data_IF_250201940495
#
_entry.id   IF_250201940495
#
_cell.length_a   1.000
_cell.length_b   1.000
_cell.length_c   1.000
_cell.angle_alpha   90.00
_cell.angle_beta   90.00
_cell.angle_gamma   90.00
#
_symmetry.space_group_name_H-M   'P 1'
#
loop_
_entity.id
_entity.type
_entity.pdbx_description
1 polymer ?
#
# COMPACT_ATOMS: atom_id res chain seq x y z
N UNK A 1 -10.56 11.03 18.10
CA UNK A 1 -9.89 10.52 17.41
C UNK A 1 -9.86 9.30 16.39
N UNK A 2 -10.29 9.37 15.33
CA UNK A 2 -10.49 8.31 14.05
C UNK A 2 -9.05 7.35 14.60
N UNK A 3 -9.59 5.98 14.81
CA UNK A 3 -8.70 5.23 15.01
C UNK A 3 -8.58 4.58 13.75
N UNK A 4 -7.28 4.29 12.72
CA UNK A 4 -7.05 3.77 11.80
C UNK A 4 -7.74 2.58 11.88
N UNK A 5 -8.09 2.13 10.66
CA UNK A 5 -8.90 1.08 10.42
C UNK A 5 -7.89 -0.55 9.95
N UNK A 6 -7.92 -1.45 10.83
CA UNK A 6 -7.46 -2.60 10.90
C UNK A 6 -8.76 -3.67 10.52
N UNK A 7 -8.44 -4.00 8.89
CA UNK A 7 -9.66 -4.70 8.99
C UNK A 7 -9.12 -5.90 7.83
N UNK A 8 -9.47 -7.03 8.22
CA UNK A 8 -9.24 -8.09 6.86
C UNK A 8 -8.72 -7.47 5.54
N UNK A 9 -7.82 -7.39 4.82
CA UNK A 9 -8.21 -7.00 3.54
C UNK A 9 -7.39 -5.44 3.41
N UNK A 10 -7.84 -4.63 4.73
CA UNK A 10 -6.94 -3.26 4.45
C UNK A 10 -6.64 -2.79 5.75
N UNK A 11 -5.28 -2.18 5.51
CA UNK A 11 -4.98 -2.12 6.66
C UNK A 11 -3.99 0.03 6.70
N UNK A 12 -3.82 0.38 8.01
CA UNK A 12 -3.41 1.99 7.57
C UNK A 12 -2.33 1.96 8.80
N UNK A 13 -1.28 2.08 8.29
CA UNK A 13 0.31 2.27 9.62
C UNK A 13 -0.10 3.80 10.36
N UNK A 14 0.36 3.75 11.27
CA UNK A 14 1.24 4.93 12.09
C UNK A 14 2.42 5.38 12.05
N UNK A 15 2.39 6.60 12.96
CA UNK A 15 4.53 6.54 13.42
C UNK A 15 4.12 5.72 14.13
N UNK A 16 3.86 5.15 15.31
CA UNK A 16 4.17 3.88 16.04
C UNK A 16 4.51 2.17 15.01
N UNK A 17 4.24 2.48 14.19
CA UNK A 17 4.85 1.60 12.92
C UNK A 17 6.16 1.87 12.54
N UNK A 18 6.68 2.77 12.60
CA UNK A 18 7.93 3.14 12.14
C UNK A 18 7.69 3.51 10.43
N UNK A 19 8.69 3.83 9.84
CA UNK A 19 9.18 4.08 8.50
C UNK A 19 9.01 2.96 7.46
N UNK A 20 7.95 2.72 6.98
CA UNK A 20 7.45 1.19 6.22
C UNK A 20 8.58 1.27 4.16
N UNK A 21 8.72 2.89 4.35
CA UNK A 21 9.48 2.80 3.32
C UNK A 21 11.08 1.81 3.40
N UNK A 22 11.52 1.76 4.45
CA UNK A 22 12.57 1.07 4.58
C UNK A 22 11.64 -0.63 4.26
N UNK A 23 12.00 -1.44 3.59
CA UNK A 23 11.99 -2.97 3.85
C UNK A 23 12.06 -3.71 4.84
N UNK A 24 12.83 -2.99 6.16
CA UNK A 24 13.26 -3.91 7.12
C UNK A 24 12.34 -3.66 8.23
N UNK A 25 11.36 -2.86 8.21
CA UNK A 25 10.22 -2.24 8.90
C UNK A 25 8.83 -2.87 8.88
N UNK A 26 9.03 -3.38 7.70
CA UNK A 26 7.72 -3.91 7.52
C UNK A 26 7.19 -5.48 8.21
N UNK A 27 8.40 -6.16 8.84
CA UNK A 27 8.58 -7.55 9.41
C UNK A 27 7.37 -7.36 10.52
N UNK A 28 6.73 -6.62 11.15
CA UNK A 28 6.22 -6.36 12.30
C UNK A 28 4.54 -6.30 12.31
N UNK A 29 4.64 -5.29 11.19
CA UNK A 29 3.25 -5.13 10.73
C UNK A 29 2.28 -5.86 9.44
N UNK A 30 3.84 -6.86 9.29
CA UNK A 30 3.37 -7.48 8.22
C UNK A 30 2.50 -9.11 9.00
N UNK A 31 3.44 -9.30 10.39
CA UNK A 31 3.11 -10.41 10.92
C UNK A 31 2.13 -9.80 11.98
N UNK A 32 1.54 -8.77 12.20
CA UNK A 32 0.36 -8.43 12.29
C UNK A 32 -1.31 -8.70 11.82
N UNK A 33 -0.74 -8.82 10.50
CA UNK A 33 -2.09 -8.43 9.30
C UNK A 33 -1.99 -9.84 8.94
N UNK A 34 -0.46 -10.92 9.17
CA UNK A 34 -0.82 -12.39 8.45
C UNK A 34 -0.58 -12.29 6.78
N UNK A 35 0.23 -11.21 6.74
CA UNK A 35 0.72 -11.12 5.57
C UNK A 35 2.10 -11.01 5.22
N UNK A 36 2.85 -11.61 3.40
CA UNK A 36 4.00 -11.24 3.31
C UNK A 36 4.60 -9.96 3.75
N UNK A 37 5.83 -9.84 4.33
CA UNK A 37 6.73 -8.63 4.26
C UNK A 37 6.92 -8.18 2.82
N UNK A 38 7.20 -8.40 1.97
CA UNK A 38 7.18 -8.53 0.37
C UNK A 38 5.91 -7.98 -0.17
N UNK A 39 5.99 -6.30 0.01
CA UNK A 39 4.79 -5.36 -0.10
C UNK A 39 5.51 -4.45 -2.06
N UNK A 40 4.23 -5.32 -2.80
CA UNK A 40 4.08 -4.40 -3.98
C UNK A 40 4.51 -2.71 -3.56
N UNK A 41 5.08 -2.05 -4.31
CA UNK A 41 4.94 -0.37 -4.14
C UNK A 41 5.60 0.17 -5.50
N UNK A 42 5.13 1.28 -5.66
CA UNK A 42 5.99 2.25 -6.37
C UNK A 42 6.68 3.73 -6.12
N UNK A 43 7.53 4.19 -7.26
CA UNK A 43 7.34 5.37 -7.18
C UNK A 43 6.59 6.72 -6.98
N UNK A 44 5.99 6.89 -6.22
CA UNK A 44 5.24 8.19 -6.03
C UNK A 44 5.38 9.52 -6.46
N UNK A 45 4.91 9.93 -7.25
CA UNK A 45 5.15 11.27 -8.16
C UNK A 45 4.12 12.25 -7.63
N UNK A 46 3.14 11.86 -7.28
CA UNK A 46 1.97 12.52 -6.92
C UNK A 46 1.24 13.46 -8.57
N UNK A 47 1.01 12.05 -8.91
CA UNK A 47 -0.17 12.37 -10.16
C UNK A 47 -1.00 11.68 -10.09
N UNK A 48 -1.54 10.81 -11.08
CA UNK A 48 -2.88 9.98 -11.26
C UNK A 48 -2.46 8.59 -12.20
N UNK A 49 -1.03 8.52 -12.32
CA UNK A 49 -0.87 6.88 -12.93
C UNK A 49 -1.29 5.79 -11.78
N UNK A 50 -2.12 4.74 -11.69
CA UNK A 50 -2.22 3.54 -11.42
C UNK A 50 -1.31 2.37 -12.75
N UNK A 51 -0.56 1.70 -11.96
CA UNK A 51 -0.37 -0.06 -12.79
C UNK A 51 -0.59 -0.91 -12.47
N UNK A 52 -0.82 -1.86 -12.69
CA UNK A 52 -1.43 -3.60 -12.52
C UNK A 52 -0.05 -4.06 -11.87
N UNK A 53 0.21 -4.93 -11.11
CA UNK A 53 1.04 -5.97 -10.49
C UNK A 53 1.33 -7.07 -10.09
N UNK A 54 2.16 -7.83 -10.62
CA UNK A 54 1.23 -9.17 -10.30
C UNK A 54 2.95 -10.05 -9.56
N UNK A 55 3.70 -9.09 -9.12
CA UNK A 55 4.78 -9.13 -7.91
C UNK A 55 5.18 -8.21 -7.35
N UNK A 56 5.74 -8.53 -6.08
CA UNK A 56 6.59 -7.37 -4.91
C UNK A 56 7.30 -7.38 -5.27
N UNK A 57 7.78 -5.78 -5.15
CA UNK A 57 8.83 -5.07 -4.83
C UNK A 57 8.85 -3.71 -4.79
N UNK A 58 9.74 -2.78 -5.00
CA UNK A 58 9.68 -1.62 -5.50
C UNK A 58 9.92 -1.25 -6.87
N UNK A 59 8.83 -0.82 -7.39
CA UNK A 59 8.74 -0.51 -8.93
C UNK A 59 9.38 0.74 -8.77
N UNK A 60 10.15 1.31 -9.86
CA UNK A 60 11.14 2.46 -10.36
C UNK A 60 10.21 3.28 -11.54
N UNK A 61 8.54 2.60 -11.75
CA UNK A 61 7.47 3.65 -12.65
C UNK A 61 7.33 4.46 -11.45
N UNK A 62 6.95 5.60 -12.04
CA UNK A 62 6.60 7.10 -11.87
C UNK A 62 4.80 7.10 -11.68
N UNK A 63 4.25 6.46 -10.60
CA UNK A 63 2.90 6.36 -10.18
C UNK A 63 2.20 6.54 -9.11
N UNK A 64 1.07 6.63 -8.35
CA UNK A 64 0.42 6.61 -7.53
C UNK A 64 -0.13 6.07 -7.58
N UNK A 65 -0.61 4.89 -7.89
CA UNK A 65 -1.41 4.07 -7.41
C UNK A 65 -1.01 2.28 -8.20
N UNK A 66 -1.79 1.89 -7.52
CA UNK A 66 -1.52 0.09 -7.72
C UNK A 66 -2.66 -0.94 -7.54
N UNK A 67 -2.92 -1.67 -8.57
CA UNK A 67 -3.66 -2.93 -8.26
C UNK A 67 -3.59 -4.21 -8.81
N UNK A 68 -3.49 -5.16 -7.97
CA UNK A 68 -3.40 -6.57 -8.33
C UNK A 68 -4.67 -7.65 -8.28
N UNK A 69 -4.42 -8.63 -9.53
CA UNK A 69 -5.35 -9.63 -9.23
C UNK A 69 -4.63 -10.93 -8.64
N UNK A 70 -3.63 -10.69 -8.46
CA UNK A 70 -2.48 -11.78 -7.59
C UNK A 70 -3.34 -11.80 -6.06
N UNK A 71 -3.48 -13.30 -5.73
CA UNK A 71 -3.92 -13.30 -4.57
C UNK A 71 -2.53 -14.05 -3.67
N UNK A 72 -2.93 -13.11 -2.41
CA UNK A 72 -1.89 -12.93 -1.49
C UNK A 72 -0.25 -11.62 -2.11
N UNK A 73 -0.96 -10.78 -2.93
CA UNK A 73 -0.05 -9.78 -3.04
C UNK A 73 0.15 -8.57 -2.11
N UNK A 74 0.72 -8.29 -1.38
CA UNK A 74 0.77 -7.00 -0.39
C UNK A 74 0.84 -5.80 -1.41
N UNK A 75 -0.34 -4.81 -1.62
CA UNK A 75 -0.09 -3.89 -1.95
C UNK A 75 0.44 -2.51 -0.86
N UNK A 76 1.21 -1.67 -1.39
CA UNK A 76 1.43 -0.33 -0.47
C UNK A 76 1.47 0.81 -1.42
N UNK A 77 1.19 1.53 -0.38
CA UNK A 77 1.60 3.63 -1.05
C UNK A 77 1.77 4.06 0.57
N UNK A 78 2.60 5.15 0.37
CA UNK A 78 2.85 5.73 1.84
C UNK A 78 2.03 7.31 1.82
N UNK A 79 2.01 7.45 2.35
CA UNK A 79 1.45 8.99 3.06
C UNK A 79 1.68 9.69 4.42
N UNK A 80 2.15 10.71 4.10
CA UNK A 80 1.66 11.76 5.58
C UNK A 80 0.63 12.87 5.07
N UNK A 81 -0.13 13.21 5.59
CA UNK A 81 -1.77 14.49 5.14
C UNK A 81 -2.05 14.14 3.76
N UNK A 82 -1.38 13.58 2.25
CA UNK A 82 -2.34 12.98 1.55
C UNK A 82 -3.24 11.79 1.93
N UNK A 83 -4.36 11.59 1.11
CA UNK A 83 -5.62 10.40 1.29
C UNK A 83 -4.29 9.09 0.82
N UNK A 84 -4.82 8.19 1.78
CA UNK A 84 -4.65 6.59 1.30
C UNK A 84 -6.04 6.17 0.97
N UNK A 85 -6.32 5.63 -0.40
CA UNK A 85 -7.65 4.75 -0.63
C UNK A 85 -7.32 3.40 -0.96
N UNK A 86 -8.02 2.52 -0.60
CA UNK A 86 -7.96 1.54 -0.62
C UNK A 86 -9.12 1.14 -1.06
N UNK A 87 -9.21 0.25 -2.62
CA UNK A 87 -10.35 -0.05 -3.01
C UNK A 87 -10.56 -1.69 -3.49
N UNK A 88 -11.44 -2.48 -3.15
CA UNK A 88 -11.67 -4.02 -3.36
C UNK A 88 -12.73 -4.17 -4.23
N UNK A 89 -12.66 -5.37 -5.10
CA UNK A 89 -13.95 -5.91 -6.20
C UNK A 89 -13.30 -6.75 -6.37
N UNK A 90 -14.33 -7.85 -7.08
CA UNK A 90 -14.58 -9.21 -7.68
C UNK A 90 -13.63 -9.37 -8.76
N UNK A 91 -12.78 -7.81 -9.60
CA UNK A 91 -11.51 -8.02 -10.40
C UNK A 91 -10.39 -8.15 -9.33
N UNK A 92 -10.13 -7.61 -8.22
CA UNK A 92 -8.95 -7.51 -7.42
C UNK A 92 -8.79 -6.55 -6.53
N UNK A 93 -8.00 -6.29 -6.13
CA UNK A 93 -7.78 -5.31 -4.92
C UNK A 93 -6.83 -4.32 -5.59
N UNK A 94 -7.16 -2.74 -4.81
CA UNK A 94 -5.99 -1.16 -5.40
C UNK A 94 -5.83 -0.43 -4.31
N UNK A 95 -4.93 -0.19 -3.83
CA UNK A 95 -4.24 1.13 -3.08
C UNK A 95 -4.13 2.52 -4.14
N UNK A 96 -4.37 3.42 -3.45
CA UNK A 96 -3.49 4.66 -4.25
C UNK A 96 -3.17 5.91 -3.10
N UNK A 97 -2.55 6.28 -3.21
CA UNK A 97 -1.86 7.84 -2.50
C UNK A 97 -2.59 8.83 -3.40
N UNK A 98 -4.21 9.53 -2.84
CA UNK A 98 -4.28 11.09 -3.61
C UNK A 98 -3.95 12.32 -2.53
N UNK A 99 -2.62 12.75 -3.34
CA UNK A 99 -2.48 13.91 -3.36
C UNK A 99 -3.67 15.09 -3.55
N UNK A 100 -3.77 16.67 -3.26
CA UNK A 100 -4.37 17.18 -3.53
C UNK A 100 -4.42 17.40 -5.34
N UNK A 101 -3.69 16.75 -6.06
CA UNK A 101 -3.16 17.27 -7.45
C UNK A 101 -3.80 16.20 -8.32
#
# INVERSE_FOLDING_TARGET
MIQPLRRPGAAFTLEADGDQKNPAHRGIVSEELGISSDWATVRQVHGARIVEVAVPGHLKVGADGLFTRTVGLPLAVMAADCAGVVVGGDGGVGVAHAGWR
#
